data_IF_023615839448
#
_entry.id   IF_023615839448
#
_cell.length_a   1.000
_cell.length_b   1.000
_cell.length_c   1.000
_cell.angle_alpha   90.00
_cell.angle_beta   90.00
_cell.angle_gamma   90.00
#
_symmetry.space_group_name_H-M   'P 1'
#
loop_
_entity.id
_entity.type
_entity.pdbx_description
1 polymer ?
#
# COMPACT_ATOMS: atom_id res chain seq x y z
N UNK A 1 10.77 12.34 -28.12
CA UNK A 1 9.57 11.25 -27.22
C UNK A 1 10.39 10.21 -26.76
N UNK A 2 10.35 9.61 -25.41
CA UNK A 2 10.22 8.74 -24.95
C UNK A 2 10.48 7.32 -25.60
N UNK A 3 11.20 6.42 -24.97
CA UNK A 3 11.13 5.34 -25.61
C UNK A 3 10.41 4.83 -24.74
N UNK A 4 9.47 3.73 -25.27
CA UNK A 4 8.07 2.84 -25.17
C UNK A 4 8.78 2.31 -23.73
N UNK A 5 9.68 1.69 -23.58
CA UNK A 5 10.07 0.95 -22.24
C UNK A 5 10.22 2.53 -20.92
N UNK A 6 11.22 3.32 -21.17
CA UNK A 6 11.38 4.99 -20.32
C UNK A 6 10.22 5.28 -19.91
N UNK A 7 9.40 4.96 -20.91
CA UNK A 7 7.88 5.53 -20.35
C UNK A 7 7.04 4.66 -19.74
N UNK A 8 7.13 3.33 -19.66
CA UNK A 8 6.69 2.11 -18.72
C UNK A 8 7.14 2.40 -17.80
N UNK A 9 8.69 2.87 -17.48
CA UNK A 9 9.31 3.02 -16.26
C UNK A 9 8.92 3.93 -15.33
N UNK A 10 8.34 5.40 -15.78
CA UNK A 10 7.82 6.53 -15.46
C UNK A 10 6.35 6.57 -15.30
N UNK A 11 5.51 5.52 -16.07
CA UNK A 11 4.40 5.35 -15.41
C UNK A 11 4.36 4.55 -14.04
N UNK A 12 5.59 3.03 -14.04
CA UNK A 12 5.32 2.36 -12.64
C UNK A 12 5.90 3.41 -11.35
N UNK A 13 6.85 4.36 -11.54
CA UNK A 13 7.29 5.64 -10.47
C UNK A 13 5.85 6.21 -9.90
N UNK A 14 5.28 6.72 -11.08
CA UNK A 14 4.17 7.67 -10.90
C UNK A 14 2.90 6.69 -10.36
N UNK A 15 2.54 5.45 -10.75
CA UNK A 15 1.95 4.72 -9.34
C UNK A 15 2.52 4.41 -7.84
N UNK A 16 3.54 3.91 -8.37
CA UNK A 16 4.11 4.57 -6.51
C UNK A 16 3.69 5.80 -6.22
N UNK A 17 4.28 6.70 -6.83
CA UNK A 17 3.34 8.33 -5.55
C UNK A 17 2.12 8.02 -5.38
N UNK A 18 1.36 7.93 -6.21
CA UNK A 18 0.11 7.32 -6.30
C UNK A 18 -0.67 6.68 -4.97
N UNK A 19 0.13 5.64 -4.78
CA UNK A 19 0.11 4.72 -3.79
C UNK A 19 0.27 5.27 -2.60
N UNK A 20 1.46 5.79 -2.53
CA UNK A 20 1.25 6.93 -1.54
C UNK A 20 0.50 7.94 -0.97
N UNK A 21 0.05 8.43 -2.08
CA UNK A 21 -1.08 9.34 -1.56
C UNK A 21 -2.71 8.51 -1.26
N UNK A 22 -2.89 7.73 -1.88
CA UNK A 22 -4.19 6.67 -2.07
C UNK A 22 -3.87 6.47 -0.36
N UNK A 23 -2.94 6.06 -0.12
CA UNK A 23 -2.53 5.32 1.81
C UNK A 23 -3.24 6.38 2.37
N UNK A 24 -2.45 7.89 2.08
CA UNK A 24 -2.76 8.93 3.06
C UNK A 24 -4.18 9.11 3.28
N UNK A 25 -4.98 9.09 2.17
CA UNK A 25 -6.43 8.93 1.85
C UNK A 25 -6.92 8.37 2.16
N UNK A 26 -6.74 7.21 2.85
CA UNK A 26 -7.07 5.81 3.29
C UNK A 26 -7.99 4.99 2.31
N UNK A 27 -7.94 5.18 0.62
CA UNK A 27 -8.69 4.91 -0.50
C UNK A 27 -7.92 3.54 -0.51
N UNK A 28 -8.17 2.67 0.45
CA UNK A 28 -7.72 1.04 0.58
C UNK A 28 -8.08 0.26 -0.86
N UNK A 29 -9.22 0.69 -0.96
CA UNK A 29 -9.76 -0.24 -2.43
C UNK A 29 -9.32 0.37 -3.79
N UNK A 30 -9.10 1.87 -4.29
CA UNK A 30 -8.32 2.07 -4.77
C UNK A 30 -6.67 1.43 -5.31
N UNK A 31 -6.28 1.82 -3.86
CA UNK A 31 -4.87 1.35 -3.46
C UNK A 31 -4.50 -0.57 -4.34
N UNK A 32 -5.33 -0.94 -3.41
CA UNK A 32 -5.36 -2.66 -4.14
C UNK A 32 -5.33 -2.80 -5.38
N UNK A 33 -6.55 -1.75 -6.33
CA UNK A 33 -6.70 -2.26 -7.37
C UNK A 33 -5.60 -1.41 -8.51
N UNK A 34 -4.57 -0.71 -7.98
CA UNK A 34 -3.82 0.10 -8.64
C UNK A 34 -2.65 -0.50 -8.28
N UNK A 35 -2.31 -0.77 -7.23
CA UNK A 35 -1.14 -2.00 -6.49
C UNK A 35 -0.93 -3.32 -7.94
N UNK A 36 -1.83 -3.89 -7.97
CA UNK A 36 -2.33 -4.90 -8.56
C UNK A 36 -1.94 -4.34 -10.03
N UNK A 37 -2.23 -3.26 -10.92
CA UNK A 37 -1.87 -2.79 -11.96
C UNK A 37 -0.09 -2.58 -12.24
N UNK A 38 0.38 -1.99 -10.86
CA UNK A 38 1.82 -1.24 -10.62
C UNK A 38 2.47 -3.22 -11.25
N UNK A 39 2.20 -4.08 -10.10
CA UNK A 39 3.32 -5.56 -10.22
C UNK A 39 2.80 -5.50 -11.73
N UNK A 40 1.59 -5.75 -12.16
CA UNK A 40 1.79 -6.32 -13.53
C UNK A 40 2.52 -5.85 -14.57
N UNK A 41 2.91 -3.98 -14.33
CA UNK A 41 3.45 -3.31 -15.02
C UNK A 41 5.06 -3.98 -14.47
N UNK A 42 5.31 -3.99 -13.39
CA UNK A 42 6.67 -4.61 -13.19
C UNK A 42 7.49 -5.88 -13.49
N UNK A 43 6.42 -6.64 -13.32
CA UNK A 43 6.16 -8.02 -13.90
C UNK A 43 6.61 -8.52 -15.83
N UNK A 44 5.97 -7.01 -16.48
CA UNK A 44 6.10 -6.74 -18.00
C UNK A 44 7.65 -6.21 -18.20
N UNK A 45 7.93 -5.43 -17.16
CA UNK A 45 8.99 -4.39 -17.74
C UNK A 45 10.16 -5.22 -17.23
N UNK A 46 10.09 -5.92 -16.10
CA UNK A 46 11.52 -6.80 -15.92
C UNK A 46 11.41 -8.22 -16.60
N UNK A 47 10.31 -8.69 -17.52
CA UNK A 47 10.29 -9.67 -18.54
C UNK A 47 11.45 -9.83 -19.63
N UNK A 48 12.15 -8.16 -19.55
CA UNK A 48 13.10 -8.31 -20.01
C UNK A 48 14.33 -7.80 -19.99
N UNK A 49 15.67 -7.65 -20.14
CA UNK A 49 16.80 -7.19 -19.17
C UNK A 49 17.00 -5.86 -19.53
N UNK A 50 17.38 -4.92 -18.63
CA UNK A 50 17.46 -3.24 -18.60
C UNK A 50 18.57 -3.12 -19.01
N UNK A 51 18.46 -2.68 -19.71
CA UNK A 51 19.77 -2.25 -20.86
C UNK A 51 20.64 -1.54 -19.89
N UNK A 52 21.94 -1.40 -20.65
CA UNK A 52 22.96 -0.58 -19.09
C UNK A 52 23.35 0.88 -18.81
N UNK A 53 22.39 1.72 -19.94
CA UNK A 53 22.31 2.98 -19.88
C UNK A 53 20.87 3.17 -18.96
N UNK A 54 19.95 2.33 -19.02
CA UNK A 54 19.19 2.73 -18.12
C UNK A 54 19.28 2.16 -16.60
N UNK A 55 20.18 1.17 -16.63
CA UNK A 55 20.64 0.59 -15.09
C UNK A 55 20.22 1.45 -13.62
N UNK A 56 21.02 2.47 -13.94
CA UNK A 56 22.15 3.45 -13.10
C UNK A 56 19.92 4.32 -12.48
N UNK A 57 19.04 4.44 -13.34
CA UNK A 57 18.23 4.99 -13.14
C UNK A 57 16.88 4.03 -12.84
N UNK A 58 16.93 3.37 -13.22
CA UNK A 58 16.40 2.31 -12.95
C UNK A 58 16.83 1.46 -11.28
N UNK A 59 17.99 1.03 -11.01
CA UNK A 59 18.01 1.14 -9.45
C UNK A 59 17.48 2.11 -8.85
N UNK A 60 17.83 3.27 -8.95
CA UNK A 60 17.31 4.50 -8.17
C UNK A 60 16.27 4.31 -8.01
N UNK A 61 14.98 4.02 -8.56
CA UNK A 61 13.83 4.09 -8.83
C UNK A 61 13.37 2.61 -8.36
N UNK A 62 13.81 1.60 -8.27
CA UNK A 62 13.35 0.53 -7.11
C UNK A 62 13.89 0.81 -5.55
N UNK A 63 14.92 1.66 -5.44
CA UNK A 63 15.29 1.91 -3.98
C UNK A 63 14.17 2.94 -3.52
N UNK A 64 13.43 3.86 -4.09
CA UNK A 64 12.68 5.01 -4.23
C UNK A 64 11.16 3.76 -3.64
N UNK A 65 11.05 3.01 -4.54
CA UNK A 65 10.14 2.27 -4.40
C UNK A 65 9.52 1.43 -3.22
N UNK A 66 10.84 0.28 -2.95
CA UNK A 66 11.51 -0.08 -1.74
C UNK A 66 10.58 0.57 -0.44
N UNK A 67 11.35 1.53 -0.40
CA UNK A 67 11.44 2.83 0.55
C UNK A 67 9.59 2.96 0.99
N UNK A 68 9.16 3.20 -0.30
CA UNK A 68 7.70 3.82 0.02
C UNK A 68 6.63 2.79 0.77
N UNK A 69 7.14 1.28 -0.35
CA UNK A 69 6.19 0.21 0.36
C UNK A 69 6.71 -0.11 1.75
N UNK A 70 7.91 0.48 2.58
CA UNK A 70 8.34 0.03 3.74
C UNK A 70 7.28 0.84 4.37
N UNK A 71 6.97 2.22 4.42
CA UNK A 71 6.42 3.14 4.70
C UNK A 71 4.92 2.82 4.67
N UNK A 72 4.35 2.11 4.15
CA UNK A 72 3.02 1.70 3.18
C UNK A 72 3.03 0.75 4.55
N UNK A 73 3.54 0.05 4.29
CA UNK A 73 3.58 -1.12 5.57
C UNK A 73 3.52 -0.87 7.03
N UNK A 74 4.34 0.02 7.64
CA UNK A 74 4.49 0.31 8.59
C UNK A 74 2.87 1.36 9.38
N UNK A 75 2.17 2.10 7.72
CA UNK A 75 1.40 2.65 7.93
C UNK A 75 0.21 1.58 8.35
N UNK A 76 0.11 0.78 7.44
CA UNK A 76 -0.98 -0.05 7.19
C UNK A 76 -1.06 -1.13 9.05
N UNK A 77 0.32 -1.46 9.35
CA UNK A 77 0.35 -2.41 10.31
C UNK A 77 -0.45 -1.62 11.65
N UNK A 78 -0.22 0.07 11.63
CA UNK A 78 -0.68 0.60 12.92
C UNK A 78 -1.66 1.30 12.86
N UNK A 79 -2.75 1.05 11.53
CA UNK A 79 -3.86 1.55 11.28
C UNK A 79 -4.59 0.01 11.41
N UNK A 80 -3.98 -1.33 11.76
CA UNK A 80 -4.84 -2.69 11.79
C UNK A 80 -4.71 -2.94 12.93
N UNK A 81 -3.61 -2.53 14.02
CA UNK A 81 -3.84 -1.83 15.43
C UNK A 81 -4.71 -1.40 16.43
N UNK A 82 -4.76 -0.11 16.11
CA UNK A 82 -5.91 1.21 16.10
C UNK A 82 -7.47 0.11 16.33
N UNK A 83 -7.71 -0.30 14.72
CA UNK A 83 -8.65 -1.44 14.65
C UNK A 83 -9.17 -2.29 15.19
N UNK A 84 -7.92 -3.01 15.60
CA UNK A 84 -8.14 -4.35 17.02
C UNK A 84 -8.33 -3.52 18.46
N UNK A 85 -7.76 -2.38 18.52
CA UNK A 85 -7.87 -2.03 19.85
C UNK A 85 -9.22 -1.24 20.40
N UNK A 86 -10.09 -0.90 18.81
CA UNK A 86 -11.17 -0.29 19.31
C UNK A 86 -12.60 -1.63 18.93
N UNK A 87 -11.82 -2.80 18.54
CA UNK A 87 -13.09 -3.28 18.07
C UNK A 87 -13.40 -4.41 19.88
N UNK A 88 -11.88 -4.01 20.41
CA UNK A 88 -12.01 -4.81 21.57
C UNK A 88 -12.44 -3.86 22.92
N UNK A 89 -12.63 -2.79 22.68
CA UNK A 89 -13.44 -1.80 23.28
C UNK A 89 -14.80 -1.98 23.20
N UNK A 90 -15.20 -2.00 22.01
CA UNK A 90 -16.89 -2.51 21.77
C UNK A 90 -16.91 -4.00 22.19
N UNK A 91 -16.04 -4.41 22.27
CA UNK A 91 -16.62 -5.97 23.21
C UNK A 91 -16.65 -5.84 24.42
N UNK A 92 -15.52 -5.42 25.02
CA UNK A 92 -15.70 -5.09 26.74
C UNK A 92 -16.77 -4.44 26.71
N UNK A 93 -17.56 -3.12 26.15
CA UNK A 93 -18.87 -2.58 26.02
C UNK A 93 -19.78 -3.03 26.62
N UNK A 94 -20.00 -4.30 25.11
CA UNK A 94 -20.89 -5.19 24.88
C UNK A 94 -21.36 -6.25 26.21
N UNK A 95 -19.83 -6.67 26.87
CA UNK A 95 -20.13 -7.47 28.00
C UNK A 95 -20.79 -6.45 29.12
N UNK A 96 -20.30 -5.35 29.63
CA UNK A 96 -20.72 -4.85 30.76
C UNK A 96 -21.92 -4.51 30.38
N UNK A 97 -22.45 -4.06 29.42
CA UNK A 97 -24.08 -4.01 29.12
C UNK A 97 -24.94 -5.29 29.23
N UNK A 98 -24.53 -6.43 28.68
CA UNK A 98 -25.10 -7.68 28.84
C UNK A 98 -24.88 -8.02 30.63
N UNK A 99 -23.91 -7.66 31.55
CA UNK A 99 -23.58 -7.68 33.15
C UNK A 99 -24.88 -6.99 33.39
N UNK A 100 -24.77 -5.70 32.88
CA UNK A 100 -26.03 -5.06 33.67
C UNK A 100 -27.74 -5.43 33.56
N UNK A 101 -27.63 -6.14 32.37
CA UNK A 101 -28.95 -6.39 32.10
C UNK A 101 -29.19 -7.71 32.49
N UNK A 102 -28.51 -8.46 32.92
CA UNK A 102 -28.73 -9.54 33.66
C UNK A 102 -28.93 -9.52 35.10
N UNK A 103 -28.63 -8.37 35.66
CA UNK A 103 -28.98 -8.42 37.15
C UNK A 103 -30.14 -6.92 37.28
N UNK A 104 -30.58 -6.71 36.09
CA UNK A 104 -32.03 -6.11 36.19
C UNK A 104 -33.46 -6.42 36.16
N UNK A 105 -33.17 -8.22 35.81
CA UNK A 105 -33.98 -9.42 35.75
C UNK A 105 -34.58 -9.61 37.20
#
# INVERSE_FOLDING_TARGET
MLQPRQQQWKNILQMTDTLHQLSADENWQAMLELETERFGELEDFFSTPVLEEDVGEVEKGIRQMLKSDELLKQHSTRQQQTISDEVKKISTGRKVVDAYNKHNV
#
